data_IF_892153824152
#
_entry.id   IF_892153824152
#
_cell.length_a   1.000
_cell.length_b   1.000
_cell.length_c   1.000
_cell.angle_alpha   90.00
_cell.angle_beta   90.00
_cell.angle_gamma   90.00
#
_symmetry.space_group_name_H-M   'P 1'
#
loop_
_entity.id
_entity.type
_entity.pdbx_description
1 polymer ?
#
# COMPACT_ATOMS: atom_id res chain seq x y z
N UNK A 1 -27.54 -37.95 -84.54
CA UNK A 1 -27.37 -36.93 -84.18
C UNK A 1 -27.38 -36.45 -82.68
N UNK A 2 -26.33 -36.73 -81.76
CA UNK A 2 -26.53 -36.82 -80.28
C UNK A 2 -26.37 -35.14 -79.66
N UNK A 3 -27.45 -34.94 -79.05
CA UNK A 3 -26.98 -32.90 -78.07
C UNK A 3 -26.99 -33.51 -76.96
N UNK A 4 -25.42 -33.22 -76.95
CA UNK A 4 -25.10 -33.37 -75.48
C UNK A 4 -25.22 -31.87 -74.45
N UNK A 5 -25.98 -32.06 -73.36
CA UNK A 5 -26.54 -30.99 -72.53
C UNK A 5 -25.43 -30.84 -71.75
N UNK A 6 -24.65 -29.31 -71.56
CA UNK A 6 -23.81 -29.00 -70.65
C UNK A 6 -24.27 -28.82 -69.49
N UNK A 7 -24.17 -29.00 -68.44
CA UNK A 7 -24.38 -28.80 -67.12
C UNK A 7 -23.62 -27.92 -66.50
N UNK A 8 -23.98 -26.34 -66.16
CA UNK A 8 -22.67 -25.73 -65.50
C UNK A 8 -23.29 -26.18 -63.67
N UNK A 9 -21.93 -26.28 -63.20
CA UNK A 9 -22.09 -26.13 -61.62
C UNK A 9 -21.82 -24.90 -60.96
N UNK A 10 -22.82 -24.39 -60.51
CA UNK A 10 -22.14 -22.99 -59.64
C UNK A 10 -21.91 -23.21 -58.51
N UNK A 11 -20.23 -23.17 -57.64
CA UNK A 11 -20.27 -23.39 -57.22
C UNK A 11 -20.15 -22.17 -55.93
N UNK A 12 -20.74 -22.06 -55.15
CA UNK A 12 -21.45 -20.75 -53.82
C UNK A 12 -20.09 -20.85 -52.97
N UNK A 13 -18.68 -20.40 -52.73
CA UNK A 13 -17.71 -20.13 -51.93
C UNK A 13 -18.92 -19.18 -50.81
N UNK A 14 -18.85 -20.12 -49.54
CA UNK A 14 -19.69 -19.36 -48.29
C UNK A 14 -17.95 -18.63 -47.90
N UNK A 15 -17.41 -17.45 -47.72
CA UNK A 15 -17.09 -17.08 -46.70
C UNK A 15 -17.14 -17.28 -45.46
N UNK A 16 -16.91 -17.81 -44.61
CA UNK A 16 -17.09 -18.10 -43.15
C UNK A 16 -16.16 -16.88 -42.53
N UNK A 17 -16.74 -15.79 -42.22
CA UNK A 17 -16.47 -15.12 -41.08
C UNK A 17 -16.01 -15.34 -39.86
N UNK A 18 -14.34 -15.80 -39.69
CA UNK A 18 -14.42 -16.04 -38.29
C UNK A 18 -14.35 -15.11 -37.28
N UNK A 19 -15.64 -14.93 -36.56
CA UNK A 19 -15.50 -14.15 -35.01
C UNK A 19 -14.64 -14.73 -34.60
N UNK A 20 -13.02 -14.22 -34.60
CA UNK A 20 -12.19 -14.44 -33.89
C UNK A 20 -12.94 -13.87 -32.25
N UNK A 21 -12.90 -14.59 -31.01
CA UNK A 21 -13.25 -14.34 -30.01
C UNK A 21 -12.52 -13.03 -29.75
N UNK A 22 -12.34 -11.89 -29.41
CA UNK A 22 -11.65 -10.70 -29.06
C UNK A 22 -11.57 -11.36 -27.14
N UNK A 23 -10.16 -11.79 -26.99
CA UNK A 23 -9.49 -12.46 -25.39
C UNK A 23 -9.74 -10.88 -24.78
N UNK A 24 -10.42 -10.56 -23.92
CA UNK A 24 -10.39 -9.34 -23.08
C UNK A 24 -8.63 -9.28 -22.17
N UNK A 25 -8.63 -7.95 -22.39
CA UNK A 25 -7.11 -7.80 -22.06
C UNK A 25 -7.00 -7.68 -20.24
N UNK A 26 -5.62 -8.78 -19.77
CA UNK A 26 -5.95 -9.01 -18.66
C UNK A 26 -4.76 -7.72 -18.15
N UNK A 27 -4.99 -7.30 -17.03
CA UNK A 27 -4.47 -6.45 -15.90
C UNK A 27 -3.80 -7.40 -14.60
N UNK A 28 -2.59 -7.18 -14.43
CA UNK A 28 -2.42 -8.09 -13.33
C UNK A 28 -2.06 -6.92 -12.16
N UNK A 29 -2.92 -7.44 -10.88
CA UNK A 29 -2.29 -6.29 -9.70
C UNK A 29 -2.38 -7.49 -8.68
N UNK A 30 -1.11 -7.56 -8.23
CA UNK A 30 -0.16 -7.88 -7.29
C UNK A 30 -0.66 -6.80 -5.72
N UNK A 31 -0.32 -7.39 -4.68
CA UNK A 31 -0.43 -7.01 -3.49
C UNK A 31 0.24 -8.45 -1.70
N UNK A 32 0.47 -7.74 -1.43
CA UNK A 32 1.31 -9.19 -0.18
C UNK A 32 0.60 -9.27 1.13
N UNK A 33 -1.08 -9.07 1.03
CA UNK A 33 -2.23 -9.35 1.92
C UNK A 33 -2.77 -10.49 1.41
N UNK A 34 -3.79 -10.53 2.67
CA UNK A 34 -4.72 -11.69 2.83
C UNK A 34 -5.75 -11.21 2.04
N UNK A 35 -6.70 -12.04 1.74
CA UNK A 35 -7.98 -11.21 1.20
C UNK A 35 -9.40 -10.71 2.20
N UNK A 36 -9.15 -11.10 3.28
CA UNK A 36 -9.85 -10.60 4.77
C UNK A 36 -8.91 -8.73 4.42
N UNK A 37 -7.91 -8.19 3.97
CA UNK A 37 -7.63 -6.94 4.44
C UNK A 37 -8.82 -6.30 3.60
N UNK A 38 -8.44 -4.75 3.90
CA UNK A 38 -9.05 -3.48 3.51
C UNK A 38 -8.36 -3.65 1.71
N UNK A 39 -7.07 -3.76 1.78
CA UNK A 39 -6.33 -3.52 0.75
C UNK A 39 -6.53 -4.19 -0.36
N UNK A 40 -6.62 -5.55 0.01
CA UNK A 40 -7.38 -6.49 -1.21
C UNK A 40 -8.71 -6.29 -1.79
N UNK A 41 -9.64 -5.35 -0.26
CA UNK A 41 -10.78 -5.18 -0.86
C UNK A 41 -10.92 -3.77 -1.41
N UNK A 42 -10.05 -3.21 -1.62
CA UNK A 42 -10.02 -1.65 -2.59
C UNK A 42 -9.51 -2.23 -4.29
N UNK A 43 -8.46 -3.41 -4.44
CA UNK A 43 -8.42 -4.18 -5.10
C UNK A 43 -9.35 -4.81 -6.09
N UNK A 44 -10.54 -5.44 -5.10
CA UNK A 44 -11.37 -6.07 -5.82
C UNK A 44 -12.53 -5.20 -6.36
N UNK A 45 -12.80 -3.96 -5.28
CA UNK A 45 -13.59 -2.84 -5.76
C UNK A 45 -13.54 -2.51 -7.57
N UNK A 46 -12.33 -2.16 -7.65
CA UNK A 46 -11.60 -1.75 -8.96
C UNK A 46 -11.87 -3.15 -9.99
N UNK A 47 -11.24 -4.22 -9.60
CA UNK A 47 -11.65 -5.32 -10.75
C UNK A 47 -13.25 -5.33 -10.92
N UNK A 48 -14.15 -5.57 -9.71
CA UNK A 48 -15.43 -5.68 -10.01
C UNK A 48 -15.96 -4.44 -10.94
N UNK A 49 -15.75 -3.69 -10.65
CA UNK A 49 -16.34 -2.11 -11.91
C UNK A 49 -15.55 -2.28 -12.90
N UNK A 50 -14.34 -2.90 -13.38
CA UNK A 50 -13.96 -2.58 -14.60
C UNK A 50 -14.96 -4.02 -15.02
N UNK A 51 -15.11 -5.34 -14.41
CA UNK A 51 -15.36 -6.30 -15.21
C UNK A 51 -17.13 -5.81 -15.82
N UNK A 52 -18.19 -5.12 -14.38
CA UNK A 52 -19.07 -4.79 -14.76
C UNK A 52 -19.44 -3.64 -16.03
N UNK A 53 -18.37 -3.36 -16.25
CA UNK A 53 -18.46 -2.33 -17.35
C UNK A 53 -18.23 -3.02 -19.07
N UNK A 54 -18.04 -4.18 -18.77
CA UNK A 54 -18.02 -5.00 -19.96
C UNK A 54 -17.17 -4.28 -21.20
N UNK A 55 -16.20 -3.83 -21.06
CA UNK A 55 -15.11 -2.95 -22.00
C UNK A 55 -13.90 -4.37 -22.03
N UNK A 56 -14.01 -5.19 -22.52
CA UNK A 56 -13.19 -6.33 -22.57
C UNK A 56 -11.61 -6.15 -22.35
N UNK A 57 -11.88 -5.63 -20.67
CA UNK A 57 -10.47 -5.62 -19.97
C UNK A 57 -11.43 -6.46 -18.50
N UNK A 58 -9.79 -7.42 -18.11
CA UNK A 58 -10.15 -8.12 -16.87
C UNK A 58 -9.11 -7.64 -15.89
N UNK A 59 -8.85 -7.36 -14.73
CA UNK A 59 -7.92 -7.72 -13.69
C UNK A 59 -7.80 -8.73 -12.84
N UNK A 60 -6.84 -9.46 -12.72
CA UNK A 60 -6.34 -10.32 -12.08
C UNK A 60 -5.65 -9.98 -11.02
N UNK A 61 -6.17 -10.31 -9.87
CA UNK A 61 -5.46 -9.56 -8.36
C UNK A 61 -4.98 -11.62 -8.13
N UNK A 62 -3.33 -10.76 -7.48
CA UNK A 62 -2.51 -12.10 -7.11
C UNK A 62 -2.10 -11.45 -5.74
N UNK A 63 -3.17 -12.03 -4.65
CA UNK A 63 -3.51 -11.72 -3.17
C UNK A 63 -1.93 -12.25 -2.55
N UNK A 64 -1.68 -12.10 -1.16
CA UNK A 64 -0.62 -12.88 -1.10
C UNK A 64 0.60 -13.39 -0.93
N UNK A 65 1.47 -12.03 -1.79
CA UNK A 65 2.55 -11.97 -2.35
C UNK A 65 3.11 -13.59 -3.60
N UNK A 66 1.74 -13.59 -4.04
CA UNK A 66 1.32 -14.77 -4.74
C UNK A 66 2.23 -14.86 -6.14
N UNK A 67 2.73 -13.68 -6.56
CA UNK A 67 3.11 -13.32 -7.68
C UNK A 67 4.38 -12.31 -7.69
N UNK A 68 4.76 -11.55 -6.65
CA UNK A 68 5.67 -11.05 -6.51
C UNK A 68 6.36 -10.54 -4.81
N UNK A 69 7.27 -10.74 -4.16
CA UNK A 69 7.76 -10.76 -2.94
C UNK A 69 7.27 -8.86 -2.46
N UNK A 70 7.02 -8.55 -1.57
CA UNK A 70 6.38 -7.39 -1.14
C UNK A 70 7.34 -6.15 -1.21
N UNK A 71 8.85 -6.26 -1.70
CA UNK A 71 9.73 -5.66 -1.64
C UNK A 71 9.93 -5.26 -3.23
N UNK A 72 10.03 -6.32 -3.88
CA UNK A 72 10.29 -6.78 -5.35
C UNK A 72 8.92 -6.27 -6.09
N UNK A 73 8.04 -5.55 -5.81
CA UNK A 73 6.63 -5.32 -6.97
C UNK A 73 6.71 -3.91 -7.45
N UNK A 74 7.64 -2.83 -7.17
CA UNK A 74 7.40 -1.95 -7.74
C UNK A 74 8.55 -1.76 -8.70
N UNK A 75 9.59 -2.48 -8.79
CA UNK A 75 10.69 -2.79 -9.86
C UNK A 75 9.89 -3.32 -11.26
N UNK A 76 9.18 -4.54 -11.58
CA UNK A 76 8.14 -4.80 -12.14
C UNK A 76 6.92 -3.54 -12.74
N UNK A 77 6.69 -3.18 -11.69
CA UNK A 77 5.88 -2.00 -11.97
C UNK A 77 6.37 -0.81 -12.95
N UNK A 78 7.45 -0.34 -12.42
CA UNK A 78 7.85 0.91 -13.45
C UNK A 78 8.17 -0.10 -14.63
N UNK A 79 8.55 -1.69 -15.01
CA UNK A 79 9.13 -1.79 -16.66
C UNK A 79 7.68 -2.39 -16.97
N UNK A 80 6.77 -1.99 -16.65
CA UNK A 80 5.38 -2.46 -17.45
C UNK A 80 5.10 -4.12 -17.24
N UNK A 81 6.00 -4.85 -16.40
CA UNK A 81 6.19 -6.25 -16.05
C UNK A 81 4.76 -6.75 -15.12
N UNK A 82 4.49 -5.39 -14.48
CA UNK A 82 3.27 -5.67 -13.50
C UNK A 82 2.37 -4.58 -14.18
N UNK A 83 1.32 -4.43 -14.14
CA UNK A 83 0.35 -3.58 -14.24
C UNK A 83 -0.08 -2.62 -13.18
N UNK A 84 -0.76 -3.48 -12.10
CA UNK A 84 -1.05 -2.46 -10.82
C UNK A 84 -0.48 -3.46 -9.71
N UNK A 85 -0.28 -2.36 -8.92
CA UNK A 85 0.18 -2.87 -7.44
C UNK A 85 -0.67 -2.26 -6.25
N UNK A 86 -1.01 -2.96 -5.31
CA UNK A 86 -0.98 -2.11 -3.80
C UNK A 86 -0.01 -2.23 -3.04
N UNK A 87 0.99 -1.31 -2.24
CA UNK A 87 1.91 -1.21 -2.16
C UNK A 87 2.61 -0.14 -1.10
N UNK A 88 3.01 -0.57 0.32
CA UNK A 88 3.59 0.41 1.03
C UNK A 88 4.67 0.88 0.09
N UNK A 89 4.49 2.78 -0.20
CA UNK A 89 5.29 3.46 -1.08
C UNK A 89 6.53 3.58 -0.24
N UNK A 90 6.94 3.09 0.99
CA UNK A 90 8.04 3.36 1.63
C UNK A 90 8.97 1.95 1.20
N UNK A 91 8.31 0.71 0.55
CA UNK A 91 9.19 -0.11 0.26
C UNK A 91 9.80 0.23 -1.04
N UNK A 92 9.29 1.09 -1.96
CA UNK A 92 10.56 1.21 -2.96
C UNK A 92 11.30 2.31 -2.90
N UNK A 93 11.67 2.66 -1.08
CA UNK A 93 12.27 4.38 -0.92
C UNK A 93 14.16 3.85 -1.03
N UNK A 94 14.34 2.49 -1.53
CA UNK A 94 15.38 2.41 -1.89
C UNK A 94 16.09 2.29 -3.26
N UNK A 95 14.75 2.24 -4.12
CA UNK A 95 14.73 2.54 -5.46
C UNK A 95 14.56 4.32 -5.71
N UNK A 96 14.00 5.01 -5.10
CA UNK A 96 13.50 6.28 -4.92
C UNK A 96 13.58 6.61 -3.38
N UNK A 97 14.29 7.79 -2.94
CA UNK A 97 14.48 7.85 -1.92
C UNK A 97 13.35 9.25 -1.41
N UNK A 98 12.60 9.82 -2.23
CA UNK A 98 11.89 10.98 -1.73
C UNK A 98 10.66 10.07 -0.88
N UNK A 99 9.69 8.40 -1.73
CA UNK A 99 9.25 8.00 -1.40
C UNK A 99 9.47 7.30 0.23
N UNK A 100 10.36 7.36 1.10
CA UNK A 100 10.70 7.32 2.54
C UNK A 100 10.12 8.32 3.19
N UNK A 101 9.95 9.19 2.60
CA UNK A 101 8.87 10.71 3.50
C UNK A 101 7.35 10.25 3.57
N UNK A 102 6.80 8.97 3.19
CA UNK A 102 5.38 8.78 2.58
C UNK A 102 5.58 7.35 4.06
N UNK A 103 6.23 7.45 5.11
CA UNK A 103 6.11 6.84 6.41
C UNK A 103 7.19 7.77 7.47
N UNK A 104 7.19 8.96 7.32
CA UNK A 104 8.18 9.50 8.17
C UNK A 104 7.18 9.92 9.00
N UNK A 105 8.27 9.31 10.80
CA UNK A 105 6.97 9.14 11.97
C UNK A 105 6.52 10.24 12.81
N UNK A 106 5.56 10.46 12.95
CA UNK A 106 4.36 11.41 13.15
C UNK A 106 4.91 12.81 11.94
N UNK A 107 4.73 12.57 10.87
CA UNK A 107 5.01 13.45 10.05
C UNK A 107 3.14 13.63 9.78
N UNK A 108 2.73 12.38 9.72
CA UNK A 108 0.58 12.91 9.32
C UNK A 108 0.23 12.54 10.69
N UNK A 109 -0.53 13.25 11.24
CA UNK A 109 -1.39 13.52 12.73
C UNK A 109 -2.11 12.37 12.92
N UNK A 110 -2.85 12.04 12.29
CA UNK A 110 -4.69 11.82 11.80
C UNK A 110 -5.53 11.51 10.86
N UNK A 111 -6.16 11.06 10.58
CA UNK A 111 -6.72 10.93 9.18
C UNK A 111 -7.42 11.97 8.42
N UNK A 112 -7.83 13.15 9.37
CA UNK A 112 -8.59 14.23 8.78
C UNK A 112 -6.91 15.32 7.95
N UNK A 113 -5.95 15.39 8.84
CA UNK A 113 -4.71 15.63 7.87
C UNK A 113 -3.88 14.93 7.18
N UNK A 114 -4.62 13.42 6.76
CA UNK A 114 -3.83 12.40 5.69
C UNK A 114 -4.91 13.40 4.62
N UNK A 115 -6.16 13.57 4.48
CA UNK A 115 -6.96 14.02 3.52
C UNK A 115 -7.14 15.39 2.66
N UNK A 116 -5.93 15.95 4.05
CA UNK A 116 -5.79 17.57 3.19
C UNK A 116 -4.36 17.40 3.02
N UNK A 117 -2.98 16.47 2.74
CA UNK A 117 -2.03 15.96 2.55
C UNK A 117 -2.50 15.80 0.98
N UNK A 118 -3.39 14.69 0.77
CA UNK A 118 -3.96 14.12 -0.78
C UNK A 118 -4.11 15.25 -1.51
N UNK A 119 -4.25 16.41 -1.19
CA UNK A 119 -5.26 17.60 -1.92
C UNK A 119 -4.03 18.78 -2.10
N UNK A 120 -2.96 18.72 -1.41
CA UNK A 120 -1.89 19.15 -1.24
C UNK A 120 -0.74 19.28 -2.04
N UNK A 121 0.04 20.69 -2.73
CA UNK A 121 1.31 20.28 -3.82
C UNK A 121 2.52 19.46 -3.11
N UNK A 122 2.56 18.93 -1.82
CA UNK A 122 2.98 17.60 -1.48
C UNK A 122 2.65 16.78 -2.27
N UNK A 123 1.88 16.21 -2.84
CA UNK A 123 1.34 15.23 -3.37
C UNK A 123 1.07 15.33 -4.47
N UNK A 124 1.08 16.38 -5.36
CA UNK A 124 1.02 16.56 -6.69
C UNK A 124 2.64 16.38 -7.04
N UNK A 125 3.60 17.15 -5.92
CA UNK A 125 5.21 16.92 -6.26
C UNK A 125 5.76 15.22 -6.08
N UNK A 126 4.78 14.29 -4.99
CA UNK A 126 5.34 12.79 -4.67
C UNK A 126 4.59 11.96 -6.35
N UNK A 127 3.89 12.73 -7.08
CA UNK A 127 2.75 12.19 -7.84
C UNK A 127 3.81 12.75 -9.95
N UNK A 128 4.17 13.69 -9.51
CA UNK A 128 5.32 13.78 -10.26
C UNK A 128 6.65 13.06 -10.52
N UNK A 129 7.02 12.92 -9.29
CA UNK A 129 7.99 12.03 -9.10
C UNK A 129 7.86 10.36 -9.60
N UNK A 130 6.54 9.81 -8.94
CA UNK A 130 6.10 8.48 -9.52
C UNK A 130 5.81 8.53 -11.27
N UNK A 131 5.36 9.94 -11.43
CA UNK A 131 5.08 9.79 -13.31
C UNK A 131 6.49 9.55 -14.39
N UNK A 132 7.63 10.35 -13.35
CA UNK A 132 8.85 10.03 -13.82
C UNK A 132 9.63 8.76 -14.09
N UNK A 133 9.14 7.76 -12.99
CA UNK A 133 9.37 6.40 -13.05
C UNK A 133 8.19 5.50 -13.93
N UNK A 134 7.58 6.47 -14.41
CA UNK A 134 6.16 5.24 -15.80
C UNK A 134 5.24 5.02 -14.71
N UNK A 135 4.61 5.77 -13.42
CA UNK A 135 3.56 5.10 -12.13
C UNK A 135 2.50 6.28 -11.97
N UNK A 136 1.57 6.06 -12.26
CA UNK A 136 0.35 6.75 -11.65
C UNK A 136 -0.29 6.34 -10.48
N UNK A 137 -1.05 7.08 -10.08
CA UNK A 137 -1.51 6.86 -8.74
C UNK A 137 -2.92 6.59 -9.28
N UNK A 138 -4.02 5.64 -8.53
CA UNK A 138 -5.49 5.33 -9.44
C UNK A 138 -6.27 5.71 -7.89
N UNK A 139 -5.05 4.80 -6.94
CA UNK A 139 -6.39 5.00 -5.36
C UNK A 139 -5.11 5.69 -4.28
N UNK A 140 -5.61 6.87 -3.77
CA UNK A 140 -4.75 6.79 -2.58
C UNK A 140 -5.52 6.21 -1.22
N UNK A 141 -4.30 5.91 -0.36
CA UNK A 141 -4.57 5.13 0.79
C UNK A 141 -3.69 5.61 1.62
N UNK A 142 -4.18 6.04 2.93
CA UNK A 142 -3.05 5.98 4.33
C UNK A 142 -3.66 5.21 5.31
N UNK A 143 -2.97 4.66 6.11
CA UNK A 143 -3.38 3.81 7.22
C UNK A 143 -2.50 4.25 8.10
N UNK A 144 -3.09 4.17 9.01
CA UNK A 144 -3.04 4.56 10.60
C UNK A 144 -2.00 3.07 11.51
N UNK A 145 -1.17 3.48 12.42
CA UNK A 145 -0.80 1.96 12.88
C UNK A 145 -0.46 2.04 14.41
N UNK A 146 0.32 1.38 14.96
CA UNK A 146 0.72 1.51 16.12
C UNK A 146 1.89 0.30 16.62
N UNK A 147 2.38 -0.28 17.39
CA UNK A 147 3.23 -0.52 17.98
C UNK A 147 2.76 -2.19 18.94
N UNK A 148 2.84 -2.94 18.53
CA UNK A 148 2.84 -4.55 19.23
C UNK A 148 3.86 -4.74 19.92
N UNK A 149 4.00 -5.22 21.18
CA UNK A 149 5.04 -5.83 22.29
C UNK A 149 4.54 -6.71 22.60
N UNK A 150 5.64 -7.84 22.62
CA UNK A 150 5.78 -8.97 22.76
C UNK A 150 5.26 -9.45 24.08
N UNK A 151 6.11 -8.92 24.96
CA UNK A 151 6.31 -8.62 26.60
C UNK A 151 6.08 -7.95 27.17
N UNK A 152 5.62 -6.70 26.78
CA UNK A 152 5.56 -5.22 27.46
C UNK A 152 4.91 -4.17 26.08
N UNK A 153 4.06 -3.17 26.95
CA UNK A 153 3.46 -2.44 26.34
C UNK A 153 4.79 -1.03 25.21
N UNK A 154 4.84 -0.79 24.43
CA UNK A 154 5.68 0.30 23.85
C UNK A 154 4.67 1.68 23.69
N UNK A 155 4.68 2.48 24.79
CA UNK A 155 4.47 4.19 24.48
C UNK A 155 5.58 4.78 24.06
N UNK A 156 6.42 5.15 25.17
CA UNK A 156 7.70 6.42 25.04
C UNK A 156 8.77 5.22 24.28
N UNK A 157 9.57 5.93 23.82
CA UNK A 157 10.97 5.76 23.13
C UNK A 157 12.01 4.32 23.86
N UNK A 158 11.91 4.90 25.76
CA UNK A 158 12.78 4.28 26.17
C UNK A 158 12.03 2.36 26.49
N UNK A 159 11.08 2.47 26.05
CA UNK A 159 10.13 1.21 25.89
C UNK A 159 11.13 0.32 24.87
N UNK A 160 11.83 0.28 23.79
CA UNK A 160 12.60 -0.40 22.71
C UNK A 160 13.84 -0.17 22.85
N UNK A 161 14.19 0.27 24.03
CA UNK A 161 15.85 0.09 24.44
C UNK A 161 16.26 -1.11 24.32
N UNK A 162 16.90 -1.57 23.28
CA UNK A 162 17.16 -3.03 23.75
C UNK A 162 16.58 -4.43 22.79
N UNK A 163 15.64 -4.14 22.83
CA UNK A 163 14.51 -4.77 22.13
C UNK A 163 15.04 -5.17 20.48
N UNK A 164 14.78 -6.21 20.13
CA UNK A 164 14.64 -6.52 18.50
C UNK A 164 13.20 -6.26 18.03
N UNK A 165 13.46 -4.86 17.26
CA UNK A 165 12.06 -3.96 17.29
C UNK A 165 12.08 -4.59 15.43
N UNK A 166 10.84 -4.59 14.49
CA UNK A 166 10.84 -4.50 13.48
C UNK A 166 10.18 -3.42 12.94
N UNK A 167 10.96 -2.64 12.04
CA UNK A 167 10.77 -1.10 11.70
C UNK A 167 9.89 -1.62 9.45
N UNK A 168 9.40 -0.60 9.90
CA UNK A 168 8.07 -0.87 7.98
C UNK A 168 9.18 -0.25 6.68
N UNK A 169 10.23 0.54 7.35
CA UNK A 169 10.84 1.26 6.30
C UNK A 169 11.88 2.12 7.16
N UNK A 170 12.75 2.61 6.11
CA UNK A 170 14.00 3.24 6.54
C UNK A 170 13.80 4.43 7.77
N UNK A 171 12.80 5.68 7.36
CA UNK A 171 12.15 6.45 8.38
C UNK A 171 12.49 6.08 9.62
N UNK A 172 11.20 5.09 9.99
CA UNK A 172 11.30 4.41 11.11
C UNK A 172 12.44 3.65 11.61
N UNK A 173 13.10 2.92 10.68
CA UNK A 173 14.15 2.01 10.94
C UNK A 173 15.64 3.37 11.89
N UNK A 174 15.76 4.15 11.50
CA UNK A 174 16.76 5.20 11.95
C UNK A 174 16.19 5.58 13.00
N UNK A 175 14.44 6.56 13.29
CA UNK A 175 14.18 6.63 14.36
C UNK A 175 14.35 5.62 15.59
N UNK A 176 13.81 4.46 15.48
CA UNK A 176 14.07 3.83 16.25
C UNK A 176 15.25 3.20 16.87
N UNK A 177 16.42 2.78 16.08
CA UNK A 177 18.06 2.59 16.34
C UNK A 177 18.19 4.01 17.00
N UNK A 178 17.71 5.16 17.20
CA UNK A 178 18.12 6.67 17.56
C UNK A 178 17.70 6.36 18.94
N UNK A 179 16.41 5.69 19.25
CA UNK A 179 16.49 5.01 20.78
C UNK A 179 16.80 4.13 21.17
N UNK A 180 17.29 3.58 20.73
CA UNK A 180 18.53 2.18 21.40
C UNK A 180 17.92 0.79 21.02
N UNK A 181 16.51 0.79 19.74
CA UNK A 181 16.25 -0.28 19.52
C UNK A 181 17.39 -1.52 18.50
N UNK A 182 17.33 -2.64 18.65
CA UNK A 182 17.80 -3.49 17.46
C UNK A 182 17.15 -3.54 16.33
N UNK A 183 17.26 -3.65 15.43
CA UNK A 183 16.31 -3.54 13.99
C UNK A 183 16.45 -4.18 13.24
N UNK A 184 15.27 -5.15 13.18
CA UNK A 184 15.31 -6.25 11.75
C UNK A 184 14.45 -5.48 11.00
N UNK A 185 14.72 -5.53 9.67
CA UNK A 185 13.92 -4.43 8.41
C UNK A 185 13.28 -5.85 7.69
N UNK A 186 11.42 -5.81 7.83
CA UNK A 186 10.98 -6.68 7.12
C UNK A 186 9.71 -6.21 6.36
N UNK A 187 9.25 -6.68 5.31
CA UNK A 187 7.76 -6.88 5.46
C UNK A 187 7.21 -6.93 6.57
N UNK A 188 5.34 -6.55 6.47
CA UNK A 188 4.71 -6.58 7.27
C UNK A 188 4.09 -8.40 7.17
N UNK A 189 4.15 -8.73 6.01
CA UNK A 189 3.86 -10.52 5.94
C UNK A 189 4.51 -11.02 6.78
N UNK A 190 5.95 -10.65 7.09
CA UNK A 190 6.70 -11.77 8.03
C UNK A 190 6.83 -11.44 9.63
N UNK A 191 6.07 -10.78 10.76
CA UNK A 191 5.79 -10.18 11.34
C UNK A 191 5.35 -11.50 12.33
N UNK A 192 4.32 -12.40 12.05
CA UNK A 192 3.82 -13.08 12.50
C UNK A 192 4.50 -14.05 12.86
N UNK A 193 5.62 -14.83 12.18
CA UNK A 193 6.71 -15.89 12.18
C UNK A 193 7.68 -15.39 12.42
N UNK A 194 8.05 -14.14 12.47
CA UNK A 194 9.48 -13.43 13.65
C UNK A 194 8.87 -13.31 14.93
N UNK A 195 7.56 -12.74 15.23
CA UNK A 195 7.24 -13.20 16.76
C UNK A 195 7.13 -14.16 17.30
N UNK A 196 6.38 -14.91 16.46
CA UNK A 196 6.46 -16.67 17.06
C UNK A 196 7.51 -17.43 17.38
N UNK A 197 9.09 -17.31 15.99
CA UNK A 197 10.08 -17.81 16.33
C UNK A 197 10.64 -16.97 17.28
N UNK A 198 10.38 -16.11 18.03
CA UNK A 198 11.57 -14.99 18.93
C UNK A 198 12.89 -14.05 18.03
N UNK A 199 12.64 -14.05 16.97
CA UNK A 199 13.42 -13.00 16.15
C UNK A 199 13.15 -11.88 16.59
N UNK A 200 11.63 -11.28 16.47
CA UNK A 200 11.04 -10.07 16.95
C UNK A 200 10.27 -10.31 18.42
N UNK A 201 10.90 -8.81 19.28
CA UNK A 201 10.20 -8.15 21.09
C UNK A 201 9.07 -7.56 20.12
N UNK A 202 9.43 -6.61 19.08
CA UNK A 202 8.70 -5.80 19.16
C UNK A 202 8.19 -5.34 17.89
N UNK A 203 7.26 -4.91 17.12
CA UNK A 203 6.87 -4.16 15.68
C UNK A 203 6.20 -3.16 15.79
N UNK A 204 6.28 -2.58 14.62
CA UNK A 204 5.34 -1.41 14.22
C UNK A 204 4.76 -1.56 12.85
N UNK A 205 3.49 -1.60 13.15
CA UNK A 205 2.73 -1.67 11.11
C UNK A 205 1.25 -1.33 11.69
N UNK A 206 0.67 -1.13 10.33
CA UNK A 206 -0.92 -0.53 10.38
C UNK A 206 -2.17 -1.61 11.01
N UNK A 207 -2.84 -0.48 11.85
CA UNK A 207 -4.01 -1.25 12.25
C UNK A 207 -4.83 -2.33 11.55
N UNK A 208 -4.70 -2.18 10.48
CA UNK A 208 -5.59 -3.59 9.69
C UNK A 208 -4.60 -4.49 9.40
N UNK A 209 -2.91 -4.08 9.22
CA UNK A 209 -2.18 -5.78 9.58
C UNK A 209 -1.89 -5.91 10.80
N UNK A 210 -1.90 -5.39 11.84
CA UNK A 210 -2.67 -5.92 13.42
C UNK A 210 -3.47 -6.88 13.22
N UNK A 211 -4.59 -6.94 12.77
CA UNK A 211 -5.81 -7.88 12.64
C UNK A 211 -5.68 -8.78 11.34
N UNK A 212 -5.25 -8.47 10.37
CA UNK A 212 -5.38 -9.25 8.79
C UNK A 212 -4.22 -10.18 9.09
N UNK A 213 -2.99 -10.10 9.42
CA UNK A 213 -1.79 -11.04 10.24
C UNK A 213 -2.11 -11.35 11.16
N UNK A 214 -3.07 -11.40 12.06
CA UNK A 214 -3.54 -12.32 13.70
C UNK A 214 -2.90 -12.18 14.56
N UNK A 215 -1.47 -10.56 14.53
CA UNK A 215 -0.62 -10.27 15.41
C UNK A 215 -1.18 -10.51 16.45
N UNK A 216 -2.41 -10.76 17.54
CA UNK A 216 -3.37 -10.51 18.78
C UNK A 216 -2.60 -12.18 19.39
N UNK A 217 -1.80 -13.10 18.37
CA UNK A 217 -1.61 -14.25 18.73
C UNK A 217 -0.58 -14.30 19.32
N UNK A 218 0.61 -13.19 19.08
CA UNK A 218 2.10 -13.58 19.33
C UNK A 218 2.31 -11.99 20.38
N UNK A 219 1.27 -11.09 20.62
CA UNK A 219 1.48 -10.04 21.33
C UNK A 219 0.92 -9.65 22.70
N UNK A 220 1.50 -9.56 23.34
CA UNK A 220 0.72 -9.04 25.53
C UNK A 220 0.04 -7.73 25.47
N UNK A 221 1.02 -6.87 24.40
CA UNK A 221 0.16 -5.77 24.39
C UNK A 221 0.46 -4.85 22.98
N UNK A 222 -0.60 -4.17 23.18
CA UNK A 222 -1.12 -3.25 21.59
C UNK A 222 -1.21 -2.03 22.14
N UNK A 223 -0.73 -1.23 20.92
CA UNK A 223 -0.40 0.35 21.50
C UNK A 223 -1.02 0.79 20.01
N UNK A 224 -2.41 1.37 20.29
CA UNK A 224 -2.66 1.58 18.61
C UNK A 224 -2.68 3.17 18.37
N UNK A 225 -2.96 3.02 16.98
CA UNK A 225 -3.04 4.67 16.84
C UNK A 225 -4.65 5.29 17.55
N UNK A 226 -4.01 6.49 18.48
CA UNK A 226 -5.02 7.34 19.24
C UNK A 226 -5.21 8.64 17.85
N UNK A 227 -5.40 9.40 18.75
CA UNK A 227 -5.86 11.15 18.23
C UNK A 227 -5.14 11.35 17.69
N UNK A 228 -3.76 11.18 18.36
CA UNK A 228 -2.56 11.57 17.17
C UNK A 228 -1.63 9.97 16.93
N UNK A 229 -1.07 9.70 16.04
CA UNK A 229 -0.21 8.66 15.53
C UNK A 229 0.92 8.93 15.04
N UNK A 230 2.14 8.16 15.85
CA UNK A 230 3.57 8.65 15.32
C UNK A 230 3.26 7.46 13.92
N UNK A 231 3.14 6.42 13.54
CA UNK A 231 2.94 5.78 12.56
C UNK A 231 1.80 5.83 11.42
N UNK A 232 1.88 6.62 10.17
CA UNK A 232 0.61 6.76 9.21
C UNK A 232 1.43 6.17 8.15
N UNK A 233 1.19 5.35 7.07
CA UNK A 233 1.41 4.52 6.11
C UNK A 233 1.30 5.01 4.65
N UNK A 234 1.81 5.69 3.32
CA UNK A 234 0.84 5.43 2.30
C UNK A 234 0.83 4.52 1.78
N UNK A 235 0.00 3.82 1.55
CA UNK A 235 -0.35 2.60 0.40
C UNK A 235 -1.21 2.71 -0.69
N UNK A 236 -0.77 2.91 -1.39
CA UNK A 236 -1.90 3.30 -2.72
C UNK A 236 -2.10 2.09 -3.55
N UNK A 237 -3.19 2.40 -4.40
CA UNK A 237 -3.14 1.65 -5.71
C UNK A 237 -2.60 2.03 -6.60
N UNK A 238 -1.43 1.70 -7.39
CA UNK A 238 -0.28 1.86 -8.22
C UNK A 238 -0.82 1.61 -9.98
N UNK A 239 -0.84 2.06 -10.48
CA UNK A 239 -1.08 1.34 -12.10
C UNK A 239 0.74 1.64 -12.91
N UNK A 240 0.88 1.11 -13.74
CA UNK A 240 1.75 1.80 -14.58
C UNK A 240 1.52 2.46 -15.97
N UNK A 241 1.63 3.67 -15.70
CA UNK A 241 1.20 4.86 -16.92
C UNK A 241 1.07 4.72 -17.91
N UNK A 242 2.43 4.17 -18.64
CA UNK A 242 2.16 3.56 -19.85
C UNK A 242 1.17 2.30 -20.06
N UNK A 243 1.36 1.51 -19.33
CA UNK A 243 0.11 0.63 -19.61
C UNK A 243 -1.30 1.23 -19.62
N UNK A 244 -1.66 2.27 -18.50
CA UNK A 244 -2.82 3.16 -18.31
C UNK A 244 -3.43 3.78 -19.89
N UNK A 245 -2.24 4.58 -20.51
CA UNK A 245 -2.23 5.58 -21.63
C UNK A 245 -2.63 4.47 -22.83
N UNK A 246 -2.35 2.99 -22.90
CA UNK A 246 -2.89 2.40 -24.00
C UNK A 246 -3.85 1.65 -24.15
N UNK A 247 -4.69 1.76 -23.03
CA UNK A 247 -6.03 0.99 -23.04
C UNK A 247 -6.86 2.21 -23.83
N UNK A 248 -7.76 1.53 -23.97
CA UNK A 248 -9.37 2.51 -24.39
C UNK A 248 -9.74 3.98 -23.93
N UNK A 249 -10.25 4.73 -24.35
CA UNK A 249 -11.08 5.62 -23.70
C UNK A 249 -12.63 4.80 -22.67
N UNK A 250 -12.90 3.84 -23.39
CA UNK A 250 -13.57 3.29 -22.15
C UNK A 250 -12.72 2.19 -21.24
N UNK A 251 -12.07 1.53 -21.35
CA UNK A 251 -11.21 0.96 -20.03
C UNK A 251 -10.79 1.61 -19.13
N UNK A 252 -9.98 3.14 -19.71
CA UNK A 252 -9.70 4.25 -18.64
C UNK A 252 -10.72 4.65 -17.89
N UNK A 253 -12.10 4.86 -18.60
CA UNK A 253 -13.44 5.49 -17.84
C UNK A 253 -13.45 4.77 -16.99
N UNK A 254 -13.88 3.18 -17.25
CA UNK A 254 -14.19 1.75 -16.29
C UNK A 254 -13.04 1.74 -14.69
N UNK A 255 -11.35 2.05 -15.30
CA UNK A 255 -10.72 2.00 -14.26
C UNK A 255 -11.09 3.11 -13.28
N UNK A 256 -10.92 4.32 -13.90
CA UNK A 256 -11.13 5.68 -13.15
C UNK A 256 -12.58 5.49 -12.24
N UNK A 257 -13.93 5.22 -12.54
CA UNK A 257 -15.04 4.82 -12.11
C UNK A 257 -14.61 4.13 -11.15
N UNK A 258 -13.91 2.67 -10.94
CA UNK A 258 -13.84 1.73 -9.92
C UNK A 258 -12.52 2.38 -8.66
N UNK A 259 -11.48 3.22 -9.58
CA UNK A 259 -11.22 3.65 -8.23
C UNK A 259 -11.33 4.91 -7.88
N UNK A 260 -12.63 5.64 -7.80
CA UNK A 260 -13.10 6.48 -7.69
C UNK A 260 -14.13 5.85 -6.24
N UNK A 261 -14.53 4.79 -6.86
CA UNK A 261 -15.58 3.60 -5.94
C UNK A 261 -14.70 3.06 -4.64
N UNK A 262 -13.45 2.74 -4.63
CA UNK A 262 -12.53 2.28 -3.97
C UNK A 262 -11.79 3.40 -3.24
N UNK A 263 -11.95 4.72 -3.90
CA UNK A 263 -11.18 5.63 -2.79
C UNK A 263 -12.12 5.84 -2.03
N UNK A 264 -13.70 5.91 -2.03
CA UNK A 264 -14.38 6.10 -0.95
C UNK A 264 -14.44 5.36 -0.02
N UNK A 265 -14.64 3.91 -0.58
CA UNK A 265 -14.51 2.99 0.80
C UNK A 265 -12.79 2.73 1.62
N UNK A 266 -11.87 3.26 0.73
CA UNK A 266 -10.56 3.06 1.40
C UNK A 266 -10.50 4.20 2.50
N UNK A 267 -11.08 5.20 2.50
CA UNK A 267 -10.89 6.40 3.54
C UNK A 267 -11.87 5.70 4.62
N UNK A 268 -13.39 5.56 4.26
CA UNK A 268 -14.00 4.87 5.20
C UNK A 268 -13.33 3.80 6.23
N UNK A 269 -12.86 2.92 5.13
CA UNK A 269 -12.13 1.75 6.31
C UNK A 269 -10.91 1.80 7.06
N UNK A 270 -10.14 2.60 6.46
CA UNK A 270 -8.46 3.11 6.92
C UNK A 270 -9.27 3.72 9.04
N UNK A 271 -10.20 4.53 8.70
CA UNK A 271 -11.00 5.29 9.97
C UNK A 271 -11.40 3.54 10.73
N UNK A 272 -12.62 2.57 10.08
CA UNK A 272 -12.90 2.11 10.99
C UNK A 272 -12.34 0.92 11.55
N UNK A 273 -11.35 0.64 10.91
CA UNK A 273 -9.44 -0.40 10.73
C UNK A 273 -9.14 0.01 12.64
N UNK A 274 -8.85 1.40 12.85
CA UNK A 274 -8.53 1.65 13.89
C UNK A 274 -8.82 1.38 15.08
N UNK A 275 -10.27 1.17 15.38
CA UNK A 275 -11.28 0.74 16.14
C UNK A 275 -11.45 -0.64 16.02
N UNK A 276 -11.56 -1.08 15.14
CA UNK A 276 -11.58 -2.49 14.66
C UNK A 276 -10.43 -3.15 15.35
N UNK A 277 -9.28 -2.83 15.13
CA UNK A 277 -7.84 -3.28 15.48
C UNK A 277 -7.92 -3.70 17.31
N UNK A 278 -8.22 -2.72 17.66
CA UNK A 278 -8.43 -2.64 19.20
C UNK A 278 -9.49 -3.19 20.22
N UNK A 279 -10.44 -3.36 19.41
CA UNK A 279 -11.74 -4.48 19.41
C UNK A 279 -11.39 -5.77 19.44
N UNK A 280 -10.92 -6.20 18.27
CA UNK A 280 -9.98 -7.68 18.19
C UNK A 280 -9.09 -7.75 19.26
N UNK A 281 -7.86 -6.91 19.83
CA UNK A 281 -6.90 -7.50 21.01
C UNK A 281 -7.67 -7.61 21.57
N UNK A 282 -8.50 -6.86 22.24
CA UNK A 282 -9.23 -6.55 23.48
C UNK A 282 -9.94 -7.82 23.56
N UNK A 283 -10.78 -8.70 22.59
CA UNK A 283 -11.20 -10.33 22.95
C UNK A 283 -10.03 -10.84 22.60
N UNK A 284 -8.83 -10.61 22.48
CA UNK A 284 -7.81 -11.94 22.45
C UNK A 284 -7.22 -11.64 23.17
N UNK A 285 -7.50 -10.64 24.69
CA UNK A 285 -6.78 -10.89 25.83
C UNK A 285 -5.58 -9.79 25.94
N UNK A 286 -5.52 -9.32 24.87
CA UNK A 286 -4.17 -8.58 25.11
C UNK A 286 -4.21 -7.20 25.79
N UNK A 287 -3.46 -6.60 26.36
CA UNK A 287 -3.45 -5.28 26.89
C UNK A 287 -3.89 -4.23 26.06
N UNK A 288 -4.07 -3.15 25.93
CA UNK A 288 -4.30 -2.45 25.43
C UNK A 288 -3.82 -1.18 26.10
N UNK A 289 -2.44 -0.46 25.49
CA UNK A 289 -2.07 1.20 26.15
C UNK A 289 -2.04 2.07 25.13
N UNK A 290 -1.91 2.79 25.73
CA UNK A 290 -2.31 4.49 24.86
C UNK A 290 -0.88 5.39 24.92
N UNK A 291 -0.30 5.58 23.98
CA UNK A 291 0.85 6.97 23.67
C UNK A 291 0.08 7.83 24.24
N UNK A 292 0.99 9.02 25.18
CA UNK A 292 0.59 10.01 25.68
C UNK A 292 1.00 11.31 24.27
N UNK A 293 0.45 12.31 24.72
CA UNK A 293 1.26 13.38 24.25
C UNK A 293 2.29 13.46 24.54
N UNK A 294 2.91 13.47 25.73
CA UNK A 294 4.59 13.16 26.31
C UNK A 294 5.16 12.04 25.21
N UNK A 295 5.06 11.02 25.19
CA UNK A 295 5.47 9.99 24.35
C UNK A 295 5.68 10.53 22.87
N UNK A 296 4.74 10.99 22.51
CA UNK A 296 4.77 11.42 21.54
C UNK A 296 5.49 12.31 20.88
N UNK A 297 5.47 13.32 21.63
CA UNK A 297 6.10 14.60 21.20
C UNK A 297 8.22 14.39 21.67
N UNK A 298 8.39 13.16 22.68
CA UNK A 298 9.77 12.33 22.67
C UNK A 298 9.92 11.85 21.34
N UNK A 299 8.63 10.98 21.07
CA UNK A 299 9.43 10.10 19.84
C UNK A 299 9.85 11.06 18.40
N UNK A 300 9.19 12.01 17.88
CA UNK A 300 9.00 12.97 17.21
C UNK A 300 10.54 13.89 17.40
N UNK A 301 10.75 14.27 18.63
CA UNK A 301 12.09 14.70 18.71
C UNK A 301 13.23 13.67 18.40
N UNK A 302 13.43 12.60 18.66
CA UNK A 302 14.35 11.58 18.28
C UNK A 302 14.01 11.73 16.78
N UNK A 303 12.80 11.18 15.94
CA UNK A 303 12.65 11.28 14.76
C UNK A 303 13.11 12.67 13.99
N UNK A 304 13.39 14.08 14.39
CA UNK A 304 13.41 15.25 13.87
C UNK A 304 15.42 14.95 13.61
N UNK A 305 15.66 14.44 14.50
CA UNK A 305 16.98 14.22 14.77
C UNK A 305 18.52 12.98 14.03
N UNK A 306 16.92 11.85 13.93
CA UNK A 306 17.36 11.36 13.43
C UNK A 306 16.95 10.73 11.94
N UNK A 307 15.60 10.81 11.39
CA UNK A 307 14.63 10.25 10.25
C UNK A 307 14.93 11.47 9.56
N UNK A 308 14.20 12.72 10.03
CA UNK A 308 13.93 13.91 9.25
C UNK A 308 15.62 14.53 8.59
N UNK A 309 16.48 14.18 9.45
CA UNK A 309 17.43 15.23 9.39
C UNK A 309 18.18 13.92 8.11
N UNK A 310 18.06 12.87 7.99
CA UNK A 310 18.60 11.78 7.06
C UNK A 310 18.01 11.85 6.37
N UNK A 311 17.08 11.86 6.20
CA UNK A 311 15.73 12.14 4.64
C UNK A 311 16.44 13.18 3.95
N UNK A 312 16.75 14.55 4.23
CA UNK A 312 16.80 15.49 3.75
C UNK A 312 18.55 15.88 3.73
N UNK A 313 19.41 14.59 4.11
CA UNK A 313 20.69 14.84 3.38
C UNK A 313 21.17 13.62 2.86
N UNK A 314 20.07 12.71 2.42
CA UNK A 314 20.08 11.45 1.56
C UNK A 314 19.06 11.53 0.25
N UNK A 315 17.94 12.11 0.23
CA UNK A 315 17.32 12.74 -0.72
C UNK A 315 17.37 13.67 -1.99
N UNK A 316 17.71 13.84 -2.84
CA UNK A 316 17.67 14.64 -3.87
C UNK A 316 16.55 15.74 -3.24
N UNK A 317 16.22 16.81 -3.25
CA UNK A 317 15.40 17.55 -3.20
C UNK A 317 14.38 17.63 -1.61
N UNK A 318 15.22 16.73 -1.18
CA UNK A 318 14.27 16.41 0.11
C UNK A 318 13.84 17.19 1.03
N UNK A 319 14.75 18.37 1.19
CA UNK A 319 14.04 19.64 2.10
C UNK A 319 13.18 20.14 1.30
N UNK A 320 13.12 19.95 -0.10
CA UNK A 320 12.02 21.01 -0.50
C UNK A 320 10.93 20.47 -0.01
N UNK A 321 10.76 18.77 -0.62
CA UNK A 321 9.48 17.63 -0.33
C UNK A 321 8.99 17.87 1.21
N UNK A 322 10.03 17.82 2.25
CA UNK A 322 9.71 17.97 3.29
C UNK A 322 8.79 19.08 3.88
N UNK A 323 9.33 20.50 3.53
CA UNK A 323 8.71 21.64 3.65
C UNK A 323 7.72 21.58 3.28
N UNK A 324 7.15 21.29 1.91
CA UNK A 324 6.01 21.11 1.67
C UNK A 324 4.90 20.34 2.27
N UNK A 325 4.95 18.88 2.74
CA UNK A 325 4.80 18.16 3.52
C UNK A 325 4.60 18.69 5.38
N UNK A 326 5.40 19.50 5.20
CA UNK A 326 5.00 19.94 7.32
C UNK A 326 4.05 21.35 7.04
N UNK A 327 4.10 22.15 5.47
CA UNK A 327 3.07 23.12 5.77
C UNK A 327 1.58 22.66 5.27
N UNK A 328 1.11 21.59 5.48
CA UNK A 328 -0.25 20.89 5.36
C UNK A 328 -0.45 21.04 7.24
N UNK A 329 -1.24 21.84 7.49
CA UNK A 329 -2.28 21.77 9.05
C UNK A 329 -2.91 20.89 9.10
#
# INVERSE_FOLDING_TARGET
MLKTTSIAAAAAVATAVSFGAVQAAELKLSHQWSTSDVRHKVAEIVANEVAAANVDLEIKIYPSKSLFKPREQYNPLTRGRLDMVVLPLSYAGGQQPAYNLTLMPGLVKNHDHWSRLVESPFMDKLEEIMAGDDVMVLVHGYLAGGFGGKDRCITGPDDVKGLQTRAAGKAFEQMLAAAGASITSMPSSEIYSAMQTGVLQAANTSSSSFVSYRLYEQLKCYTPAGDVALWFMYQPLLMNKTTFDNLSAEQQAALKAGAAKAQAYYLDEAKRADAASVEAFKKAGVEIASMSNDDFTAWREIAKTSSYKAFVEQTPGGQELLDLALSVE
#
